data_IF_532104724420
#
_entry.id   IF_532104724420
#
_cell.length_a   1.000
_cell.length_b   1.000
_cell.length_c   1.000
_cell.angle_alpha   90.00
_cell.angle_beta   90.00
_cell.angle_gamma   90.00
#
_symmetry.space_group_name_H-M   'P 1'
#
loop_
_entity.id
_entity.type
_entity.pdbx_description
1 polymer ?
#
# COMPACT_ATOMS: atom_id res chain seq x y z
N UNK A 1 83.03 1.73 -45.49
CA UNK A 1 82.96 3.27 -44.80
C UNK A 1 82.47 2.93 -43.66
N UNK A 2 82.60 3.21 -42.67
CA UNK A 2 81.85 3.65 -41.32
C UNK A 2 81.33 4.84 -41.57
N UNK A 3 80.46 4.88 -40.55
CA UNK A 3 79.25 5.80 -40.22
C UNK A 3 77.99 5.17 -39.16
N UNK A 4 78.55 5.96 -37.70
CA UNK A 4 77.47 5.68 -36.76
C UNK A 4 76.12 6.26 -37.10
N UNK A 5 75.40 6.38 -36.62
CA UNK A 5 74.38 7.01 -35.65
C UNK A 5 73.56 6.58 -35.19
N UNK A 6 72.89 6.39 -33.49
CA UNK A 6 71.65 6.78 -32.59
C UNK A 6 70.97 5.80 -32.50
N UNK A 7 70.93 4.98 -31.45
CA UNK A 7 69.60 3.93 -31.04
C UNK A 7 68.93 5.41 -30.22
N UNK A 8 67.56 5.87 -30.74
CA UNK A 8 66.23 6.41 -30.11
C UNK A 8 65.00 5.11 -29.55
N UNK A 9 65.25 4.70 -28.54
CA UNK A 9 64.17 3.17 -27.87
C UNK A 9 62.79 4.57 -27.57
N UNK A 10 62.06 4.49 -28.31
CA UNK A 10 60.75 5.20 -27.75
C UNK A 10 60.66 3.82 -26.87
N UNK A 11 59.89 4.60 -25.63
CA UNK A 11 59.50 3.68 -24.34
C UNK A 11 57.78 4.19 -24.63
N UNK A 12 56.86 3.35 -25.50
CA UNK A 12 55.46 3.62 -25.09
C UNK A 12 54.71 2.93 -23.80
N UNK A 13 54.75 3.30 -22.82
CA UNK A 13 53.85 2.88 -21.74
C UNK A 13 52.47 2.70 -21.83
N UNK A 14 52.07 2.11 -22.58
CA UNK A 14 50.03 1.47 -22.97
C UNK A 14 50.02 1.24 -21.39
N UNK A 15 49.34 2.66 -20.32
CA UNK A 15 48.39 1.87 -19.34
C UNK A 15 47.13 1.83 -19.91
N UNK A 16 47.03 0.51 -19.91
CA UNK A 16 45.26 0.37 -20.13
C UNK A 16 45.19 -0.42 -18.46
N UNK A 17 44.67 0.68 -17.89
CA UNK A 17 43.45 0.82 -16.50
C UNK A 17 42.29 0.35 -17.10
N UNK A 18 41.82 -0.77 -17.10
CA UNK A 18 40.64 -1.05 -16.87
C UNK A 18 39.83 -0.62 -16.05
N UNK A 19 38.93 -0.42 -16.19
CA UNK A 19 38.00 0.23 -15.03
C UNK A 19 36.36 -0.18 -15.96
N UNK A 20 35.80 -1.78 -15.57
CA UNK A 20 34.77 -1.88 -15.48
C UNK A 20 33.80 -1.12 -14.49
N UNK A 21 33.12 -0.58 -14.93
CA UNK A 21 32.36 0.97 -14.44
C UNK A 21 31.36 0.12 -13.79
N UNK A 22 30.93 -0.41 -12.90
CA UNK A 22 29.88 -0.61 -11.82
C UNK A 22 28.94 -0.15 -11.98
N UNK A 23 27.36 -0.42 -12.29
CA UNK A 23 26.13 0.47 -12.44
C UNK A 23 25.79 1.14 -11.40
N UNK A 24 26.05 2.13 -10.79
CA UNK A 24 25.92 3.18 -9.65
C UNK A 24 25.52 4.59 -10.87
N UNK A 25 23.85 4.15 -11.04
CA UNK A 25 22.93 5.33 -11.72
C UNK A 25 23.45 6.46 -11.37
N UNK A 26 24.16 7.39 -12.24
CA UNK A 26 24.64 8.85 -12.05
C UNK A 26 23.52 9.32 -12.33
N UNK A 27 23.00 10.37 -11.34
CA UNK A 27 21.62 11.71 -11.65
C UNK A 27 21.92 11.99 -13.32
N UNK A 28 21.66 12.83 -14.04
CA UNK A 28 21.23 13.44 -15.42
C UNK A 28 21.80 14.73 -14.98
N UNK A 29 23.45 15.01 -14.98
CA UNK A 29 23.17 16.82 -14.12
C UNK A 29 23.04 17.85 -14.69
N UNK A 30 22.81 17.52 -16.37
CA UNK A 30 22.22 18.88 -16.87
C UNK A 30 21.26 18.93 -16.82
N UNK A 31 19.90 17.76 -16.81
CA UNK A 31 18.62 17.92 -16.31
C UNK A 31 18.53 18.46 -14.69
N UNK A 32 19.79 18.19 -13.41
CA UNK A 32 19.46 18.68 -12.56
C UNK A 32 19.92 20.19 -12.54
N UNK A 33 21.00 20.39 -13.25
CA UNK A 33 21.01 21.84 -13.63
C UNK A 33 19.97 22.56 -14.08
N UNK A 34 19.14 22.44 -14.84
CA UNK A 34 18.00 22.69 -15.66
C UNK A 34 16.93 23.26 -14.34
N UNK A 35 16.34 21.68 -13.50
CA UNK A 35 15.63 21.71 -12.43
C UNK A 35 15.96 22.82 -11.25
N UNK A 36 17.09 23.04 -11.04
CA UNK A 36 17.58 24.24 -9.87
C UNK A 36 16.96 25.51 -10.58
N UNK A 37 16.72 25.96 -11.35
CA UNK A 37 15.94 26.90 -11.83
C UNK A 37 14.52 26.75 -11.83
N UNK A 38 13.95 26.06 -11.33
CA UNK A 38 12.37 25.64 -11.07
C UNK A 38 12.54 25.11 -9.90
N UNK A 39 12.89 25.62 -8.36
CA UNK A 39 12.56 25.25 -7.66
C UNK A 39 11.23 24.80 -6.92
N UNK A 40 10.64 23.45 -6.27
CA UNK A 40 9.23 23.17 -5.85
C UNK A 40 8.99 24.48 -4.63
N UNK A 41 7.74 24.65 -5.05
CA UNK A 41 7.17 26.25 -3.76
C UNK A 41 7.07 25.11 -2.63
N UNK A 42 8.03 25.67 -1.01
CA UNK A 42 7.46 25.25 -0.14
C UNK A 42 6.29 25.09 0.86
N UNK A 43 5.69 26.05 0.05
CA UNK A 43 4.41 27.03 1.19
C UNK A 43 3.30 26.00 0.16
N UNK A 44 2.61 25.81 0.92
CA UNK A 44 1.20 24.98 0.44
C UNK A 44 -0.25 25.63 1.40
N UNK A 45 0.70 27.03 2.47
CA UNK A 45 -0.81 27.60 2.86
C UNK A 45 -2.01 27.99 1.78
N UNK A 46 -3.36 27.74 1.97
CA UNK A 46 -4.12 28.34 1.29
C UNK A 46 -4.77 27.52 -0.16
N UNK A 47 -3.43 26.40 -0.01
CA UNK A 47 -3.53 25.41 -1.60
C UNK A 47 -4.53 24.40 -0.99
N UNK A 48 -5.17 23.64 -2.27
CA UNK A 48 -5.65 22.47 -2.39
C UNK A 48 -5.15 21.24 -1.81
N UNK A 49 -5.62 20.40 -1.72
CA UNK A 49 -4.82 19.02 -0.75
C UNK A 49 -3.72 18.67 -1.80
N UNK A 50 -3.91 18.62 -3.14
CA UNK A 50 -3.72 17.99 -4.18
C UNK A 50 -2.20 18.49 -4.64
N UNK A 51 -1.78 19.94 -4.16
CA UNK A 51 -0.79 20.59 -4.38
C UNK A 51 0.61 19.75 -3.31
N UNK A 52 0.28 19.62 -2.16
CA UNK A 52 1.34 19.21 -1.70
C UNK A 52 1.44 17.35 -2.21
N UNK A 53 0.79 16.75 -2.49
CA UNK A 53 0.29 15.66 -2.97
C UNK A 53 1.41 15.36 -4.23
N UNK A 54 1.59 16.79 -5.44
CA UNK A 54 1.98 16.76 -6.36
C UNK A 54 3.67 17.30 -6.31
N UNK A 55 3.34 18.08 -4.93
CA UNK A 55 4.78 18.24 -4.55
C UNK A 55 5.96 17.19 -4.75
N UNK A 56 5.25 15.79 -4.14
CA UNK A 56 5.88 14.70 -3.65
C UNK A 56 6.20 14.29 -4.87
N UNK A 57 5.32 13.64 -5.94
CA UNK A 57 5.00 13.26 -7.01
C UNK A 57 6.48 14.18 -7.65
N UNK A 58 6.86 15.19 -8.08
CA UNK A 58 7.40 15.55 -8.51
C UNK A 58 8.92 15.75 -7.99
N UNK A 59 9.25 15.88 -6.81
CA UNK A 59 10.29 15.29 -5.83
C UNK A 59 11.42 14.37 -5.70
N UNK A 60 10.63 13.53 -5.15
CA UNK A 60 10.86 12.21 -4.44
C UNK A 60 10.33 10.92 -4.93
N UNK A 61 9.51 10.80 -5.39
CA UNK A 61 9.19 9.67 -6.38
C UNK A 61 9.95 8.78 -7.10
N UNK A 62 9.29 7.71 -7.09
CA UNK A 62 10.23 6.29 -7.76
C UNK A 62 10.11 6.65 -9.24
N UNK A 63 9.09 7.24 -9.84
CA UNK A 63 8.88 8.20 -11.11
C UNK A 63 9.55 8.79 -11.40
N UNK A 64 9.84 10.33 -10.83
CA UNK A 64 10.99 11.05 -10.41
C UNK A 64 12.45 11.40 -10.39
N UNK A 65 12.45 9.80 -9.99
CA UNK A 65 14.01 9.33 -9.80
C UNK A 65 14.52 8.31 -11.26
N UNK A 66 13.43 7.87 -11.72
CA UNK A 66 13.24 7.07 -12.52
C UNK A 66 13.68 7.93 -14.02
N UNK A 67 13.06 9.02 -14.04
CA UNK A 67 13.04 10.34 -15.10
C UNK A 67 14.49 11.37 -15.14
N UNK A 68 14.92 11.00 -13.85
CA UNK A 68 16.40 11.91 -13.31
C UNK A 68 17.75 11.44 -14.13
N UNK A 69 17.34 9.90 -13.91
CA UNK A 69 18.14 8.83 -14.54
C UNK A 69 18.31 8.28 -15.85
N UNK A 70 17.24 9.13 -16.64
CA UNK A 70 17.22 8.92 -18.17
C UNK A 70 18.19 9.65 -18.54
N UNK A 71 18.48 8.50 -20.24
CA UNK A 71 19.16 9.98 -20.91
C UNK A 71 17.85 10.19 -22.05
N UNK A 72 16.46 10.67 -21.61
CA UNK A 72 15.66 10.42 -22.81
C UNK A 72 15.75 12.11 -22.28
N UNK A 73 15.77 12.58 -23.86
CA UNK A 73 15.68 14.78 -24.07
C UNK A 73 14.52 14.81 -23.29
N UNK A 74 13.59 14.00 -24.43
CA UNK A 74 11.69 14.41 -24.32
C UNK A 74 11.21 14.34 -23.10
N UNK A 75 11.32 13.06 -22.27
CA UNK A 75 11.19 13.05 -20.98
C UNK A 75 11.46 14.14 -19.88
N UNK A 76 13.21 14.42 -20.19
CA UNK A 76 13.46 16.14 -19.32
C UNK A 76 12.58 16.77 -19.47
N UNK A 77 12.00 17.20 -20.76
CA UNK A 77 11.41 18.39 -21.54
C UNK A 77 9.92 18.18 -20.43
N UNK A 78 9.55 17.00 -21.08
CA UNK A 78 7.76 16.98 -20.35
C UNK A 78 8.03 17.03 -18.56
N UNK A 79 9.35 17.16 -17.80
CA UNK A 79 9.36 17.15 -16.58
C UNK A 79 9.81 18.22 -16.07
N UNK A 80 10.45 19.11 -16.89
CA UNK A 80 10.71 20.79 -16.96
C UNK A 80 9.59 21.55 -17.03
N UNK A 81 8.97 20.87 -17.96
CA UNK A 81 7.38 21.45 -18.43
C UNK A 81 6.33 21.37 -16.90
N UNK A 82 6.07 19.87 -16.49
CA UNK A 82 5.49 19.75 -15.49
C UNK A 82 5.42 20.56 -14.31
N UNK A 83 6.91 21.38 -13.89
CA UNK A 83 7.73 22.16 -12.72
C UNK A 83 7.02 23.41 -12.56
N UNK A 84 7.27 23.52 -14.21
CA UNK A 84 6.86 25.18 -14.52
C UNK A 84 5.38 25.73 -14.30
N UNK A 85 4.56 24.23 -15.08
CA UNK A 85 2.71 24.74 -14.53
C UNK A 85 2.97 24.33 -13.24
N UNK A 86 3.16 23.83 -12.67
CA UNK A 86 3.13 23.22 -10.44
C UNK A 86 3.59 24.84 -10.04
N UNK A 87 4.59 25.67 -10.41
CA UNK A 87 5.10 26.97 -9.98
C UNK A 87 4.10 27.92 -10.23
N UNK A 88 3.38 27.64 -11.31
CA UNK A 88 2.51 28.94 -12.15
C UNK A 88 1.31 28.45 -11.10
N UNK A 89 0.96 27.46 -10.97
CA UNK A 89 -0.15 27.10 -9.62
C UNK A 89 0.06 27.29 -7.91
N UNK A 90 1.22 27.28 -8.07
CA UNK A 90 1.68 28.18 -6.47
C UNK A 90 1.58 29.49 -6.49
N UNK A 91 1.69 30.51 -7.49
CA UNK A 91 1.05 31.75 -7.48
C UNK A 91 0.11 31.89 -7.99
N UNK A 92 -0.83 31.10 -8.32
CA UNK A 92 -2.40 31.44 -8.59
C UNK A 92 -3.25 31.02 -7.61
N UNK A 93 -4.23 31.97 -6.97
CA UNK A 93 -5.12 32.68 -5.88
C UNK A 93 -6.21 31.53 -6.02
N UNK A 94 -6.79 31.42 -7.68
CA UNK A 94 -7.82 30.93 -7.22
C UNK A 94 -8.01 29.03 -7.48
N UNK A 95 -8.32 28.67 -6.52
CA UNK A 95 -8.39 27.02 -6.17
C UNK A 95 -9.09 26.01 -7.88
N UNK A 96 -10.06 26.79 -8.12
CA UNK A 96 -10.03 25.78 -9.22
C UNK A 96 -9.19 26.07 -10.27
N UNK A 97 -8.69 27.58 -10.80
CA UNK A 97 -7.65 27.67 -12.02
C UNK A 97 -5.93 26.48 -10.97
N UNK A 98 -5.85 26.63 -9.99
CA UNK A 98 -4.98 25.51 -9.24
C UNK A 98 -4.79 23.98 -9.97
N UNK A 99 -6.16 23.64 -9.18
CA UNK A 99 -6.71 22.20 -9.55
C UNK A 99 -6.17 22.02 -11.52
N UNK A 100 -6.99 23.11 -12.15
CA UNK A 100 -6.44 22.69 -13.36
C UNK A 100 -4.79 23.11 -13.88
N UNK A 101 -4.56 23.76 -13.00
CA UNK A 101 -3.23 23.48 -13.22
C UNK A 101 -2.24 22.48 -12.99
N UNK A 102 -2.96 21.53 -11.81
CA UNK A 102 -2.21 20.62 -11.39
C UNK A 102 -2.76 19.58 -12.50
N UNK A 103 -4.18 19.64 -12.54
CA UNK A 103 -3.82 18.09 -13.21
C UNK A 103 -3.09 18.51 -15.11
N UNK A 104 -2.79 19.36 -15.61
CA UNK A 104 -2.02 19.74 -16.43
C UNK A 104 0.04 19.18 -16.00
N UNK A 105 -0.02 19.95 -15.08
CA UNK A 105 1.46 19.18 -14.08
C UNK A 105 1.38 17.61 -14.15
N UNK A 106 0.10 16.67 -13.50
CA UNK A 106 0.33 16.07 -13.28
C UNK A 106 0.49 15.06 -14.69
N UNK A 107 -0.14 15.36 -15.78
CA UNK A 107 -0.25 14.60 -17.27
C UNK A 107 1.10 14.79 -18.23
N UNK A 108 1.74 15.82 -17.36
CA UNK A 108 3.20 16.23 -18.00
C UNK A 108 4.21 15.01 -17.36
N UNK A 109 3.81 15.11 -15.99
CA UNK A 109 4.92 14.29 -14.80
C UNK A 109 4.84 12.52 -15.52
N UNK A 110 3.71 12.21 -15.76
CA UNK A 110 3.10 10.91 -16.24
C UNK A 110 3.96 10.89 -17.86
N UNK A 111 3.67 11.33 -18.66
CA UNK A 111 4.36 11.48 -20.09
C UNK A 111 6.11 11.36 -20.08
N UNK A 112 6.55 12.53 -19.02
CA UNK A 112 8.39 12.12 -18.62
C UNK A 112 7.97 10.69 -17.93
N UNK A 113 7.55 10.42 -17.16
CA UNK A 113 8.06 8.75 -16.54
C UNK A 113 7.90 8.04 -17.72
N UNK A 114 7.08 8.13 -18.56
CA UNK A 114 6.67 6.94 -19.58
C UNK A 114 7.38 7.03 -21.02
N UNK A 115 8.18 8.46 -20.96
CA UNK A 115 9.15 8.26 -21.89
C UNK A 115 10.58 8.22 -21.31
N UNK A 116 10.92 8.26 -19.88
CA UNK A 116 11.83 7.55 -19.29
C UNK A 116 11.89 6.20 -19.11
N UNK A 117 11.07 5.51 -19.21
CA UNK A 117 10.41 4.29 -18.98
C UNK A 117 10.86 3.26 -19.87
N UNK A 118 12.27 2.43 -20.05
CA UNK A 118 12.84 1.49 -20.80
C UNK A 118 11.38 0.31 -21.15
N UNK A 119 10.77 0.38 -22.67
CA UNK A 119 9.59 -0.44 -23.12
C UNK A 119 9.67 -1.82 -22.26
N UNK A 120 11.09 -2.77 -22.07
CA UNK A 120 11.30 -3.70 -21.13
C UNK A 120 10.63 -3.41 -19.59
N UNK A 121 10.69 -2.53 -18.97
CA UNK A 121 10.15 -2.14 -17.73
C UNK A 121 8.29 -1.88 -17.74
N UNK A 122 7.89 -1.24 -18.53
CA UNK A 122 6.58 -1.13 -18.93
C UNK A 122 6.00 -2.48 -19.21
N UNK A 123 6.45 -3.22 -20.37
CA UNK A 123 5.95 -4.66 -20.15
C UNK A 123 6.34 -5.36 -19.10
N UNK A 124 7.17 -5.66 -18.40
CA UNK A 124 7.36 -6.35 -17.20
C UNK A 124 6.28 -5.94 -15.86
N UNK A 125 5.96 -4.63 -15.82
CA UNK A 125 4.85 -4.39 -15.25
C UNK A 125 3.50 -4.78 -15.38
N UNK A 126 3.32 -4.35 -16.84
CA UNK A 126 1.99 -4.80 -17.41
C UNK A 126 1.78 -6.65 -17.22
N UNK A 127 2.73 -7.27 -17.74
CA UNK A 127 2.70 -8.78 -17.48
C UNK A 127 2.78 -8.76 -15.66
N UNK A 128 3.30 -8.44 -14.49
CA UNK A 128 3.21 -8.24 -13.14
C UNK A 128 1.75 -7.85 -13.20
N UNK A 129 0.98 -7.57 -13.01
CA UNK A 129 -0.37 -6.42 -13.08
C UNK A 129 -1.30 -8.00 -13.54
N UNK A 130 -1.36 -8.09 -14.99
CA UNK A 130 -2.04 -8.99 -15.67
C UNK A 130 -1.88 -10.82 -14.58
N UNK A 131 -0.64 -10.96 -14.10
CA UNK A 131 -0.85 -12.11 -13.17
C UNK A 131 -1.36 -11.91 -12.16
N UNK A 132 -1.20 -10.70 -11.33
CA UNK A 132 -2.11 -10.47 -10.01
C UNK A 132 -3.40 -10.47 -10.19
N UNK A 133 -3.59 -9.69 -10.75
CA UNK A 133 -5.26 -9.90 -11.52
C UNK A 133 -5.80 -11.30 -11.60
N UNK A 134 -5.00 -12.23 -12.62
CA UNK A 134 -5.16 -13.93 -12.91
C UNK A 134 -5.12 -14.46 -11.45
N UNK A 135 -4.22 -14.03 -10.36
CA UNK A 135 -4.73 -14.63 -8.80
C UNK A 135 -5.99 -14.24 -8.47
N UNK A 136 -6.05 -12.76 -8.41
CA UNK A 136 -7.03 -12.91 -7.44
C UNK A 136 -8.60 -13.26 -8.61
N UNK A 137 -8.87 -13.06 -9.87
CA UNK A 137 -9.55 -14.16 -9.96
C UNK A 137 -10.07 -15.61 -9.85
N UNK A 138 -8.40 -16.28 -9.88
CA UNK A 138 -8.86 -17.58 -9.51
C UNK A 138 -9.61 -17.80 -7.86
N UNK A 139 -8.69 -17.41 -7.34
CA UNK A 139 -8.90 -16.93 -5.61
C UNK A 139 -10.64 -16.57 -5.31
N UNK A 140 -11.28 -15.81 -6.07
CA UNK A 140 -12.67 -15.50 -5.76
C UNK A 140 -13.44 -16.17 -6.77
N UNK A 141 -13.03 -16.84 -7.53
CA UNK A 141 -13.94 -18.32 -8.20
C UNK A 141 -13.80 -19.17 -7.40
N UNK A 142 -12.52 -19.61 -6.38
CA UNK A 142 -12.91 -20.39 -5.50
C UNK A 142 -13.91 -20.30 -4.25
N UNK A 143 -13.70 -18.90 -4.09
CA UNK A 143 -14.37 -18.61 -3.06
C UNK A 143 -15.50 -18.19 -3.39
N UNK A 144 -15.88 -17.92 -4.45
CA UNK A 144 -17.80 -17.59 -5.50
C UNK A 144 -18.09 -19.16 -4.97
N UNK A 145 -17.52 -20.52 -5.46
CA UNK A 145 -18.12 -21.48 -5.71
C UNK A 145 -18.23 -22.61 -4.46
N UNK A 146 -17.44 -22.34 -2.93
CA UNK A 146 -17.40 -22.48 -1.77
C UNK A 146 -18.50 -21.64 -1.46
N UNK A 147 -19.20 -21.07 -1.52
CA UNK A 147 -20.57 -19.76 -1.48
C UNK A 147 -21.85 -20.86 -1.57
N UNK A 148 -21.40 -20.96 -3.45
CA UNK A 148 -22.59 -21.31 -4.01
C UNK A 148 -23.11 -22.63 -3.22
N UNK A 149 -22.06 -23.37 -2.89
CA UNK A 149 -22.54 -24.73 -2.37
C UNK A 149 -22.63 -24.39 -0.94
N UNK A 150 -22.31 -23.72 -0.09
CA UNK A 150 -22.94 -23.07 1.34
C UNK A 150 -24.49 -22.62 1.04
N UNK A 151 -24.84 -21.60 -0.04
CA UNK A 151 -26.03 -21.19 -0.56
C UNK A 151 -27.06 -22.41 -1.33
N UNK A 152 -26.44 -23.51 -1.30
CA UNK A 152 -27.23 -24.82 -2.72
C UNK A 152 -27.57 -24.26 -3.70
N UNK A 153 -26.67 -23.22 -4.68
CA UNK A 153 -27.05 -22.67 -5.70
C UNK A 153 -26.08 -22.56 -6.73
N UNK A 154 -25.61 -23.78 -6.72
CA UNK A 154 -24.24 -24.25 -7.90
C UNK A 154 -24.94 -23.97 -9.70
N UNK A 155 -25.93 -24.15 -9.46
CA UNK A 155 -26.59 -24.08 -11.16
C UNK A 155 -26.46 -22.88 -11.67
N UNK A 156 -27.04 -21.99 -10.98
CA UNK A 156 -26.59 -20.29 -11.48
C UNK A 156 -25.18 -19.74 -11.16
N UNK A 157 -24.48 -20.12 -10.54
CA UNK A 157 -23.34 -19.86 -10.42
C UNK A 157 -22.24 -20.64 -11.13
N UNK A 158 -22.78 -22.10 -12.20
CA UNK A 158 -22.09 -22.80 -12.89
C UNK A 158 -21.82 -22.07 -14.32
N UNK A 159 -23.00 -20.93 -14.76
CA UNK A 159 -23.51 -20.01 -15.68
C UNK A 159 -22.14 -18.95 -15.78
N UNK A 160 -22.20 -18.56 -14.32
CA UNK A 160 -20.82 -17.50 -14.01
C UNK A 160 -19.77 -18.07 -14.35
N UNK A 161 -19.59 -19.44 -13.82
CA UNK A 161 -18.04 -20.15 -13.92
C UNK A 161 -17.47 -20.28 -15.53
N UNK A 162 -18.49 -20.74 -16.16
CA UNK A 162 -18.26 -21.29 -17.35
C UNK A 162 -18.08 -20.06 -18.37
N UNK A 163 -18.81 -18.98 -18.15
CA UNK A 163 -18.04 -17.38 -18.46
C UNK A 163 -16.75 -16.79 -18.14
N UNK A 164 -16.86 -16.90 -16.59
CA UNK A 164 -15.41 -16.25 -16.36
C UNK A 164 -14.30 -17.27 -17.30
N UNK A 165 -14.88 -18.61 -17.85
CA UNK A 165 -13.51 -19.75 -17.89
C UNK A 165 -12.74 -19.29 -19.27
N UNK A 166 -14.34 -18.69 -20.04
CA UNK A 166 -14.26 -17.57 -21.27
C UNK A 166 -13.44 -16.75 -21.53
N UNK A 167 -13.71 -16.24 -20.97
CA UNK A 167 -13.14 -14.12 -20.46
C UNK A 167 -11.08 -14.94 -19.80
N UNK A 168 -11.31 -15.83 -18.78
CA UNK A 168 -9.87 -16.61 -18.71
C UNK A 168 -8.92 -16.72 -19.74
N UNK A 169 -9.38 -17.73 -20.39
CA UNK A 169 -9.01 -18.41 -21.68
C UNK A 169 -8.46 -17.18 -22.76
N UNK A 170 -9.54 -16.49 -23.06
CA UNK A 170 -9.12 -15.19 -23.92
C UNK A 170 -8.10 -14.22 -23.48
N UNK A 171 -8.26 -14.10 -21.91
CA UNK A 171 -6.94 -13.46 -21.32
C UNK A 171 -5.78 -14.38 -21.57
N UNK A 172 -5.70 -15.26 -21.55
CA UNK A 172 -4.09 -16.25 -21.49
C UNK A 172 -3.87 -16.13 -22.71
N UNK A 173 -4.79 -16.35 -23.82
CA UNK A 173 -4.56 -16.00 -25.56
C UNK A 173 -3.90 -15.05 -25.90
N UNK A 174 -4.60 -13.51 -24.89
CA UNK A 174 -4.03 -12.36 -25.27
C UNK A 174 -2.57 -12.11 -24.80
N UNK A 175 -2.42 -12.49 -23.58
CA UNK A 175 -1.36 -12.83 -22.68
C UNK A 175 -0.24 -13.57 -23.56
N UNK A 176 -0.26 -14.88 -23.63
CA UNK A 176 0.45 -15.61 -25.27
C UNK A 176 0.87 -14.63 -26.42
N UNK A 177 0.21 -13.66 -26.89
CA UNK A 177 1.05 -12.40 -27.68
C UNK A 177 1.55 -11.44 -26.99
N UNK A 178 1.76 -11.08 -25.58
CA UNK A 178 2.46 -10.21 -24.96
C UNK A 178 1.48 -9.23 -25.07
N UNK A 179 0.16 -9.19 -25.27
CA UNK A 179 -0.84 -8.15 -25.55
C UNK A 179 -1.42 -7.95 -23.95
N UNK A 180 -0.62 -7.57 -22.74
CA UNK A 180 -1.26 -7.60 -21.27
C UNK A 180 -2.34 -6.65 -20.98
N UNK A 181 -2.07 -5.66 -21.88
CA UNK A 181 -3.25 -4.65 -21.59
C UNK A 181 -4.58 -4.97 -21.65
N UNK A 182 -4.67 -5.62 -22.95
CA UNK A 182 -6.26 -7.03 -23.27
C UNK A 182 -6.59 -7.30 -22.63
N UNK A 183 -5.91 -8.15 -22.18
CA UNK A 183 -5.56 -9.42 -21.33
C UNK A 183 -6.17 -9.07 -19.79
N UNK A 184 -5.41 -7.97 -19.62
CA UNK A 184 -5.84 -7.70 -17.65
C UNK A 184 -7.54 -7.51 -18.29
N UNK A 185 -7.56 -6.13 -19.34
CA UNK A 185 -9.48 -6.08 -19.33
C UNK A 185 -10.39 -7.17 -19.26
N UNK A 186 -9.96 -8.40 -19.89
CA UNK A 186 -10.81 -9.42 -20.18
C UNK A 186 -10.70 -10.08 -18.13
N UNK A 187 -9.55 -9.92 -17.43
CA UNK A 187 -9.64 -10.02 -16.24
C UNK A 187 -10.38 -9.23 -15.25
N UNK A 188 -10.37 -8.41 -15.52
CA UNK A 188 -11.37 -7.31 -14.90
C UNK A 188 -12.76 -7.35 -15.14
N UNK A 189 -13.39 -8.09 -16.42
CA UNK A 189 -14.76 -8.24 -16.65
C UNK A 189 -14.70 -9.57 -15.95
N UNK A 190 -13.95 -10.51 -15.79
CA UNK A 190 -14.30 -11.69 -15.15
C UNK A 190 -13.78 -11.34 -13.28
N UNK A 191 -13.59 -10.42 -12.83
CA UNK A 191 -12.99 -10.07 -11.43
C UNK A 191 -14.40 -9.26 -11.00
N UNK A 192 -14.66 -8.43 -12.19
CA UNK A 192 -16.18 -7.66 -11.66
C UNK A 192 -17.34 -8.56 -11.38
N UNK A 193 -17.60 -9.92 -12.29
CA UNK A 193 -18.69 -10.94 -12.45
C UNK A 193 -19.00 -11.49 -11.10
N UNK A 194 -17.25 -12.06 -10.56
CA UNK A 194 -17.58 -12.81 -9.82
C UNK A 194 -17.49 -12.44 -8.40
N UNK A 195 -17.41 -10.92 -8.43
CA UNK A 195 -17.16 -10.15 -7.09
C UNK A 195 -18.76 -10.00 -6.92
N UNK A 196 -19.68 -8.99 -7.80
CA UNK A 196 -21.11 -9.41 -7.89
C UNK A 196 -22.10 -10.51 -7.72
N UNK A 197 -21.60 -11.72 -7.94
CA UNK A 197 -21.98 -13.09 -7.88
C UNK A 197 -21.64 -13.62 -6.52
N UNK A 198 -20.71 -12.90 -6.14
CA UNK A 198 -20.50 -13.32 -4.25
C UNK A 198 -21.36 -12.41 -3.40
N UNK A 199 -21.37 -11.26 -3.51
CA UNK A 199 -22.17 -10.04 -3.20
C UNK A 199 -23.94 -10.26 -3.01
N UNK A 200 -24.19 -11.01 -4.45
CA UNK A 200 -25.35 -11.44 -4.68
C UNK A 200 -25.95 -12.50 -3.67
N UNK A 201 -24.79 -13.24 -3.44
CA UNK A 201 -25.46 -14.50 -2.60
C UNK A 201 -25.35 -14.35 -0.93
N UNK A 202 -24.26 -13.54 -0.99
CA UNK A 202 -24.10 -12.98 0.40
C UNK A 202 -24.86 -11.75 1.34
N UNK A 203 -25.95 -11.09 0.42
CA UNK A 203 -26.91 -10.48 0.82
C UNK A 203 -27.93 -10.66 1.75
N UNK A 204 -27.37 -9.94 2.57
CA UNK A 204 -28.36 -10.13 4.19
C UNK A 204 -27.55 -10.85 5.08
N UNK A 205 -26.85 -11.95 4.48
CA UNK A 205 -25.89 -12.56 5.53
C UNK A 205 -25.28 -11.70 6.72
N UNK A 206 -25.27 -11.63 7.87
CA UNK A 206 -24.71 -11.57 9.12
C UNK A 206 -23.54 -12.52 9.48
N UNK A 207 -22.54 -12.28 9.09
CA UNK A 207 -21.22 -12.99 9.38
C UNK A 207 -21.28 -12.96 11.32
N UNK A 208 -21.99 -13.91 11.43
CA UNK A 208 -21.28 -14.36 12.74
C UNK A 208 -20.93 -15.34 13.07
N UNK A 209 -19.36 -15.04 13.63
CA UNK A 209 -18.36 -15.98 14.23
C UNK A 209 -18.84 -16.39 15.08
N UNK A 210 -19.47 -17.42 15.29
CA UNK A 210 -19.88 -18.81 16.50
C UNK A 210 -18.17 -19.12 17.08
N UNK A 211 -18.63 -18.97 18.21
CA UNK A 211 -17.01 -19.64 18.99
C UNK A 211 -17.76 -20.42 19.56
N UNK A 212 -17.15 -21.67 19.57
CA UNK A 212 -17.59 -22.79 20.28
C UNK A 212 -16.23 -23.08 20.77
N UNK A 213 -16.66 -23.59 22.42
CA UNK A 213 -15.57 -24.04 23.23
C UNK A 213 -16.36 -25.21 23.57
N UNK A 214 -14.91 -26.49 23.39
CA UNK A 214 -15.16 -27.53 24.13
C UNK A 214 -14.98 -27.67 25.66
N UNK A 215 -15.14 -26.90 26.66
CA UNK A 215 -15.46 -26.57 27.62
C UNK A 215 -15.16 -25.49 28.62
N UNK A 216 -15.59 -24.88 29.69
CA UNK A 216 -15.47 -23.62 30.24
C UNK A 216 -14.19 -23.28 30.99
N UNK A 217 -13.10 -24.03 30.83
CA UNK A 217 -12.22 -23.88 30.74
C UNK A 217 -11.19 -23.27 29.56
N UNK A 218 -11.79 -23.58 28.66
CA UNK A 218 -11.17 -23.46 27.28
C UNK A 218 -11.40 -22.06 26.80
N UNK A 219 -13.03 -21.62 27.08
CA UNK A 219 -13.96 -20.24 27.12
C UNK A 219 -13.01 -19.49 27.92
N UNK A 220 -12.86 -20.27 29.02
CA UNK A 220 -11.51 -18.88 30.14
C UNK A 220 -10.47 -18.35 29.54
N UNK A 221 -10.35 -19.74 28.82
CA UNK A 221 -8.30 -19.61 28.33
C UNK A 221 -8.43 -18.72 27.45
N UNK A 222 -9.74 -18.90 26.30
CA UNK A 222 -10.03 -17.55 25.19
C UNK A 222 -10.18 -16.19 25.64
N UNK A 223 -11.00 -16.24 26.56
CA UNK A 223 -11.27 -15.03 27.01
C UNK A 223 -9.88 -14.59 27.84
N UNK A 224 -9.34 -14.99 28.22
CA UNK A 224 -7.81 -14.56 28.77
C UNK A 224 -6.77 -13.84 27.93
N UNK A 225 -6.21 -15.20 26.80
CA UNK A 225 -5.79 -14.24 25.18
C UNK A 225 -6.84 -13.14 25.06
N UNK A 226 -8.05 -12.85 25.11
CA UNK A 226 -8.46 -11.54 24.51
C UNK A 226 -7.76 -10.69 25.12
N UNK A 227 -8.55 -10.56 26.74
CA UNK A 227 -8.07 -9.23 27.52
C UNK A 227 -6.29 -9.11 27.16
N UNK A 228 -5.66 -9.71 27.59
CA UNK A 228 -4.04 -9.53 26.89
C UNK A 228 -3.88 -9.02 26.03
N UNK A 229 -4.65 -8.88 24.90
CA UNK A 229 -4.58 -8.86 24.07
C UNK A 229 -5.00 -7.29 23.74
N UNK A 230 -6.20 -6.69 24.07
CA UNK A 230 -6.58 -5.49 24.77
C UNK A 230 -5.33 -4.58 25.62
N UNK A 231 -4.57 -5.71 26.49
CA UNK A 231 -3.57 -4.78 27.34
C UNK A 231 -2.54 -4.05 26.32
N UNK A 232 -2.16 -5.57 25.81
CA UNK A 232 -1.28 -4.82 24.60
C UNK A 232 -1.81 -3.68 24.10
N UNK A 233 -2.78 -3.36 23.44
CA UNK A 233 -2.98 -2.40 22.67
C UNK A 233 -3.28 -1.33 23.48
N UNK A 234 -3.58 -0.70 24.45
CA UNK A 234 -3.29 0.19 25.44
C UNK A 234 -1.51 0.71 25.47
N UNK A 235 -0.89 -0.51 25.47
CA UNK A 235 0.74 -0.02 25.79
C UNK A 235 0.73 0.23 24.17
N UNK A 236 0.36 -0.27 22.79
CA UNK A 236 0.80 -0.17 21.72
C UNK A 236 0.64 1.12 21.42
N UNK A 237 -1.02 1.91 21.27
CA UNK A 237 -1.76 2.30 20.72
C UNK A 237 -2.33 3.67 21.47
N UNK A 238 -1.60 3.97 22.97
CA UNK A 238 -2.58 5.11 24.14
C UNK A 238 -1.61 5.71 24.58
N UNK A 239 -0.20 4.40 25.07
CA UNK A 239 0.76 5.26 25.82
C UNK A 239 1.34 6.55 25.05
N UNK A 240 1.79 6.01 23.77
CA UNK A 240 2.43 7.43 22.86
C UNK A 240 1.17 8.66 23.03
N UNK A 241 0.50 8.67 22.60
CA UNK A 241 -0.47 9.22 22.14
C UNK A 241 -1.21 10.11 23.63
N UNK A 242 -0.89 9.74 25.11
CA UNK A 242 -1.12 10.29 26.37
C UNK A 242 -0.63 10.99 26.52
N UNK A 243 0.68 11.22 25.99
CA UNK A 243 1.86 12.46 26.38
C UNK A 243 1.66 13.47 25.98
N UNK A 244 0.64 14.14 25.01
CA UNK A 244 0.32 15.39 24.71
C UNK A 244 -1.04 15.58 25.18
N UNK A 245 -1.47 15.01 26.06
CA UNK A 245 -2.82 15.19 26.49
C UNK A 245 -3.21 15.85 28.00
N UNK A 246 -4.13 16.31 28.11
CA UNK A 246 -4.14 17.20 29.75
C UNK A 246 -4.11 16.00 30.73
N UNK A 247 -3.38 16.18 32.20
CA UNK A 247 -3.40 15.40 33.03
C UNK A 247 -4.85 14.87 33.61
N UNK A 248 -6.38 15.50 33.48
CA UNK A 248 -6.90 14.87 33.86
C UNK A 248 -7.51 14.05 32.89
N UNK A 249 -6.94 14.25 31.67
CA UNK A 249 -7.62 13.11 30.13
C UNK A 249 -7.02 11.97 30.66
N UNK A 250 -5.28 12.18 31.14
CA UNK A 250 -4.43 11.06 31.37
C UNK A 250 -5.19 9.88 32.39
N UNK A 251 -5.39 10.31 33.49
CA UNK A 251 -6.14 10.24 34.85
C UNK A 251 -7.55 9.28 34.89
N UNK A 252 -8.48 9.64 33.88
CA UNK A 252 -9.36 9.10 33.41
C UNK A 252 -9.06 7.81 32.43
N UNK A 253 -8.10 7.91 31.75
CA UNK A 253 -7.70 6.12 31.02
C UNK A 253 -7.17 5.75 31.62
N UNK A 254 -6.28 5.80 33.10
CA UNK A 254 -5.79 5.15 33.76
C UNK A 254 -6.31 4.66 34.93
N UNK A 255 -7.09 5.48 35.63
CA UNK A 255 -8.46 4.57 36.20
C UNK A 255 -9.07 3.82 35.74
N UNK A 256 -9.19 3.22 34.46
CA UNK A 256 -9.78 2.80 33.57
C UNK A 256 -9.15 1.15 33.58
N UNK A 257 -8.00 1.65 33.33
CA UNK A 257 -6.84 0.98 33.34
C UNK A 257 -6.88 0.16 34.81
N UNK A 258 -6.65 0.57 35.35
CA UNK A 258 -6.65 0.03 37.02
C UNK A 258 -7.72 -0.59 36.86
N UNK A 259 -9.36 -0.14 37.00
CA UNK A 259 -10.35 -0.76 36.95
C UNK A 259 -9.98 -2.50 36.60
N UNK A 260 -9.68 -2.45 35.13
CA UNK A 260 -9.44 -3.77 34.44
C UNK A 260 -8.66 -4.55 34.75
N UNK A 261 -7.41 -3.93 35.31
CA UNK A 261 -6.46 -4.60 35.93
C UNK A 261 -7.52 -5.74 37.34
N UNK A 262 -7.97 -4.70 38.21
CA UNK A 262 -8.75 -5.43 39.50
C UNK A 262 -9.71 -5.76 39.22
N UNK A 263 -9.90 -6.34 37.86
CA UNK A 263 -11.31 -7.14 36.96
C UNK A 263 -10.52 -8.34 36.99
N UNK A 264 -9.31 -8.55 36.19
CA UNK A 264 -8.62 -9.24 36.17
C UNK A 264 -7.88 -10.56 37.19
N UNK A 265 -7.73 -9.55 37.93
CA UNK A 265 -6.69 -10.34 39.46
C UNK A 265 -8.27 -10.96 39.84
N UNK A 266 -9.29 -10.68 40.13
CA UNK A 266 -10.26 -11.27 40.69
C UNK A 266 -10.94 -12.37 39.97
N UNK A 267 -11.26 -12.29 38.17
CA UNK A 267 -10.79 -13.67 37.49
C UNK A 267 -9.84 -15.00 37.87
N UNK A 268 -8.86 -14.39 37.79
CA UNK A 268 -7.77 -15.50 38.40
C UNK A 268 -7.60 -15.87 39.83
N UNK A 269 -8.23 -15.08 40.31
CA UNK A 269 -8.68 -15.79 41.57
C UNK A 269 -9.39 -16.71 41.66
N UNK A 270 -10.63 -16.82 40.99
CA UNK A 270 -11.69 -17.25 40.77
C UNK A 270 -11.49 -18.54 39.78
N UNK A 271 -10.57 -18.47 38.38
CA UNK A 271 -10.01 -19.52 38.24
C UNK A 271 -9.43 -20.32 38.69
N UNK A 272 -8.34 -20.17 40.03
CA UNK A 272 -7.42 -20.64 40.71
C UNK A 272 -8.10 -21.77 41.30
N UNK A 273 -9.55 -21.52 41.72
CA UNK A 273 -10.72 -22.11 42.64
C UNK A 273 -11.87 -23.08 41.45
N UNK A 274 -11.08 -23.03 40.53
CA UNK A 274 -12.06 -23.92 38.75
C UNK A 274 -13.40 -23.31 39.07
N UNK A 275 -13.24 -22.18 39.71
CA UNK A 275 -14.64 -21.35 39.28
C UNK A 275 -14.58 -20.06 37.99
N UNK A 276 -14.59 -20.92 36.67
CA UNK A 276 -14.50 -20.60 35.28
C UNK A 276 -15.61 -19.43 35.18
N UNK A 277 -17.31 -19.59 35.29
CA UNK A 277 -17.86 -19.06 35.13
C UNK A 277 -17.88 -17.68 35.62
N UNK A 278 -17.16 -17.88 36.93
CA UNK A 278 -17.38 -16.24 37.30
C UNK A 278 -16.55 -15.63 36.90
N UNK A 279 -14.86 -16.18 36.93
CA UNK A 279 -13.92 -16.20 35.82
C UNK A 279 -14.21 -15.27 34.66
N UNK A 280 -15.02 -15.70 33.49
CA UNK A 280 -15.20 -15.85 32.31
C UNK A 280 -15.78 -14.24 32.79
N UNK A 281 -16.74 -14.02 33.11
CA UNK A 281 -17.76 -12.40 33.59
C UNK A 281 -16.88 -11.78 34.37
N UNK A 282 -16.03 -12.14 35.29
CA UNK A 282 -14.82 -11.01 36.11
C UNK A 282 -13.71 -10.42 34.23
N UNK A 283 -13.50 -11.13 33.50
CA UNK A 283 -12.74 -10.77 32.39
C UNK A 283 -13.68 -10.16 31.25
N UNK A 284 -14.74 -10.32 31.35
CA UNK A 284 -15.35 -9.68 30.36
C UNK A 284 -15.88 -8.26 30.89
N UNK A 285 -15.92 -8.27 31.94
CA UNK A 285 -15.58 -6.86 32.78
C UNK A 285 -14.40 -5.60 32.72
N UNK A 286 -13.01 -6.41 32.82
CA UNK A 286 -12.17 -6.08 32.64
C UNK A 286 -11.80 -5.50 31.26
N UNK A 287 -12.22 -6.44 30.10
CA UNK A 287 -11.85 -6.14 28.29
C UNK A 287 -13.17 -5.17 28.64
N UNK A 288 -14.15 -5.07 28.98
CA UNK A 288 -15.09 -3.73 28.68
C UNK A 288 -14.34 -2.65 28.83
N UNK A 289 -13.72 -2.44 30.27
CA UNK A 289 -12.87 -1.28 30.68
C UNK A 289 -11.74 -0.84 30.23
N UNK A 290 -10.81 -1.77 29.27
CA UNK A 290 -9.84 -1.63 28.35
C UNK A 290 -10.23 -1.43 27.16
N UNK A 291 -11.72 -1.85 26.61
CA UNK A 291 -12.05 -1.42 25.38
C UNK A 291 -12.37 0.31 25.36
N UNK A 292 -13.07 0.54 26.53
CA UNK A 292 -13.58 2.16 26.78
C UNK A 292 -12.26 2.61 26.48
N UNK A 293 -11.08 2.52 27.38
CA UNK A 293 -10.04 3.17 27.72
C UNK A 293 -9.32 3.07 25.77
N UNK A 294 -9.16 2.47 25.27
CA UNK A 294 -8.59 2.36 24.18
C UNK A 294 -9.69 3.49 23.11
N UNK A 295 -10.82 3.36 22.92
CA UNK A 295 -12.05 4.08 22.79
C UNK A 295 -11.87 5.80 23.11
N UNK A 296 -11.58 5.77 24.39
CA UNK A 296 -11.42 7.25 24.76
C UNK A 296 -9.64 7.65 24.35
N UNK A 297 -8.92 7.12 24.04
CA UNK A 297 -7.68 7.15 23.56
C UNK A 297 -8.08 7.54 21.84
N UNK A 298 -8.97 7.39 20.87
CA UNK A 298 -9.55 7.61 20.07
C UNK A 298 -8.96 6.45 18.79
N UNK A 299 -9.40 5.70 19.07
CA UNK A 299 -9.01 4.47 18.76
C UNK A 299 -9.92 3.22 18.30
N UNK A 300 -10.76 3.39 17.30
CA UNK A 300 -12.38 2.33 17.78
C UNK A 300 -12.05 1.27 17.57
N UNK A 301 -12.43 0.41 18.45
CA UNK A 301 -12.58 -0.96 18.35
C UNK A 301 -13.87 -1.48 18.56
N UNK A 302 -14.18 -2.18 17.39
CA UNK A 302 -16.01 -2.84 17.47
C UNK A 302 -16.00 -3.75 18.59
N UNK A 303 -16.87 -4.29 19.34
CA UNK A 303 -17.19 -4.63 20.29
C UNK A 303 -17.82 -5.99 19.87
#
# INVERSE_FOLDING_TARGET
MKFFYIITVLVITLLFTGTTTASGAVVNPELQQKLAAFPLPDDIAGKPSRFGYLRKLLGISSGAKQVMKSANVEAHDAYIKARKIYIQAATESDNDKVNKLLDQAVKQMYQAIRLASPKSLVDRKKKRDYKRRQLSVNALLEALQRIAIEKDNQDETDKIRDYVRELTSSADKLAGKKDFDKAREQLDEAYLLIKTGIENMRRGDVLVRELSFESIEEEYAYELDRNDTHQMLIKLLIEKKLATKPAAFKKRIQDRVAKAKDYRQQAEHMAADSDFEQAISELEKSTKELVRAIRMGGVFIPG
#
